data_IF_068003713302
#
_entry.id   IF_068003713302
#
_cell.length_a   1.000
_cell.length_b   1.000
_cell.length_c   1.000
_cell.angle_alpha   90.00
_cell.angle_beta   90.00
_cell.angle_gamma   90.00
#
_symmetry.space_group_name_H-M   'P 1'
#
loop_
_entity.id
_entity.type
_entity.pdbx_description
1 polymer ?
#
# COMPACT_ATOMS: atom_id res chain seq x y z
N UNK A 1 -40.27 -0.31 -2.71
CA UNK A 1 -39.31 0.09 -2.73
C UNK A 1 -38.64 0.62 -4.30
N UNK A 2 -37.94 2.00 -4.50
CA UNK A 2 -37.90 2.43 -5.94
C UNK A 2 -36.48 1.80 -6.15
N UNK A 3 -36.69 1.43 -7.98
CA UNK A 3 -35.60 1.09 -8.15
C UNK A 3 -34.21 1.62 -8.39
N UNK A 4 -34.86 2.86 -7.93
CA UNK A 4 -33.13 3.84 -8.28
C UNK A 4 -32.81 3.68 -6.70
N UNK A 5 -33.52 3.01 -5.39
CA UNK A 5 -32.92 2.08 -4.06
C UNK A 5 -32.05 1.35 -4.29
N UNK A 6 -32.54 0.20 -5.29
CA UNK A 6 -31.74 -0.96 -5.29
C UNK A 6 -30.52 -0.79 -6.00
N UNK A 7 -30.28 0.18 -6.98
CA UNK A 7 -28.98 0.75 -7.41
C UNK A 7 -28.11 1.21 -6.78
N UNK A 8 -28.52 2.06 -5.78
CA UNK A 8 -27.76 2.68 -5.03
C UNK A 8 -27.29 2.00 -3.58
N UNK A 9 -28.05 0.97 -3.49
CA UNK A 9 -27.76 0.05 -2.22
C UNK A 9 -26.31 -0.91 -2.91
N UNK A 10 -26.92 -1.26 -4.13
CA UNK A 10 -26.18 -2.45 -4.87
C UNK A 10 -24.82 -1.47 -5.41
N UNK A 11 -24.33 -0.44 -5.54
CA UNK A 11 -23.68 0.49 -5.64
C UNK A 11 -22.89 0.36 -4.24
N UNK A 12 -22.96 0.55 -3.60
CA UNK A 12 -22.65 1.15 -1.79
C UNK A 12 -21.98 -0.36 -1.74
N UNK A 13 -22.72 -1.73 -1.54
CA UNK A 13 -22.18 -2.26 -1.34
C UNK A 13 -20.53 -2.99 -1.96
N UNK A 14 -20.81 -2.62 -3.14
CA UNK A 14 -19.57 -3.08 -4.19
C UNK A 14 -18.69 -2.07 -3.75
N UNK A 15 -18.78 -1.11 -3.19
CA UNK A 15 -17.63 -0.24 -2.86
C UNK A 15 -17.16 -0.52 -2.48
N UNK A 16 -17.76 -0.76 -0.69
CA UNK A 16 -16.95 -1.43 0.49
C UNK A 16 -16.38 -2.62 0.54
N UNK A 17 -16.76 -3.71 -0.52
CA UNK A 17 -16.33 -4.79 -1.18
C UNK A 17 -14.70 -4.68 -1.31
N UNK A 18 -15.03 -3.85 -2.53
CA UNK A 18 -13.76 -3.72 -3.44
C UNK A 18 -12.70 -2.81 -2.19
N UNK A 19 -12.96 -1.83 -1.46
CA UNK A 19 -12.04 -1.16 -0.15
C UNK A 19 -11.78 -2.05 0.41
N UNK A 20 -12.57 -2.90 0.94
CA UNK A 20 -12.09 -3.80 1.99
C UNK A 20 -10.93 -4.76 1.06
N UNK A 21 -11.02 -5.46 0.12
CA UNK A 21 -10.15 -5.69 -0.88
C UNK A 21 -8.87 -5.54 -0.61
N UNK A 22 -9.18 -3.70 -1.01
CA UNK A 22 -7.57 -2.56 -1.45
C UNK A 22 -6.83 -2.83 0.35
N UNK A 23 -7.73 -2.69 1.50
CA UNK A 23 -6.86 -2.75 2.56
C UNK A 23 -6.41 -3.86 2.86
N UNK A 24 -6.99 -5.09 2.85
CA UNK A 24 -6.22 -6.70 3.01
C UNK A 24 -5.30 -6.74 2.12
N UNK A 25 -4.95 -6.45 0.75
CA UNK A 25 -4.13 -6.30 0.15
C UNK A 25 -3.17 -5.13 0.67
N UNK A 26 -3.17 -4.07 1.27
CA UNK A 26 -1.77 -2.81 1.52
C UNK A 26 -1.75 -3.33 3.16
N UNK A 27 -2.40 -4.26 4.14
CA UNK A 27 -1.73 -4.91 5.05
C UNK A 27 -0.87 -6.07 5.02
N UNK A 28 -1.23 -7.57 3.47
CA UNK A 28 -0.28 -7.80 3.06
C UNK A 28 0.71 -7.18 2.79
N UNK A 29 1.17 -5.91 1.99
CA UNK A 29 1.85 -5.29 1.42
C UNK A 29 2.79 -4.90 2.31
N UNK A 30 2.22 -4.43 4.14
CA UNK A 30 2.80 -3.88 5.07
C UNK A 30 3.41 -5.20 6.04
N UNK A 31 2.88 -5.99 5.82
CA UNK A 31 3.73 -7.35 6.48
C UNK A 31 4.83 -7.86 5.80
N UNK A 32 4.70 -7.06 4.42
CA UNK A 32 6.21 -7.88 3.87
C UNK A 32 7.16 -6.87 4.22
N UNK A 33 6.37 -5.52 3.65
CA UNK A 33 7.24 -4.25 3.80
C UNK A 33 6.87 -3.43 4.84
N UNK A 34 7.63 -3.41 6.23
CA UNK A 34 6.86 -2.42 7.28
C UNK A 34 7.41 -0.80 6.75
N UNK A 35 8.71 -0.59 5.76
CA UNK A 35 8.32 0.69 5.72
C UNK A 35 7.17 1.14 5.09
N UNK A 36 5.96 0.99 4.60
CA UNK A 36 5.12 1.67 4.27
C UNK A 36 4.19 2.35 5.42
N UNK A 37 4.48 1.75 6.25
CA UNK A 37 3.56 2.09 7.67
C UNK A 37 4.02 3.93 7.88
N UNK A 38 5.86 3.79 7.73
CA UNK A 38 6.41 4.86 8.07
C UNK A 38 5.36 6.20 7.05
N UNK A 39 4.86 6.17 5.78
CA UNK A 39 4.53 6.98 4.91
C UNK A 39 2.85 7.29 5.35
N UNK A 40 2.52 6.26 6.55
CA UNK A 40 0.99 6.42 6.82
C UNK A 40 1.08 7.27 7.72
N UNK A 41 0.35 8.90 8.06
CA UNK A 41 0.60 9.67 9.41
C UNK A 41 -0.37 8.83 10.46
N UNK A 42 -0.15 8.54 11.86
CA UNK A 42 -0.54 7.88 12.91
C UNK A 42 -1.86 8.46 13.19
N UNK A 43 -2.84 7.48 13.29
CA UNK A 43 -4.40 7.51 13.43
C UNK A 43 -5.33 7.97 12.65
N UNK A 44 -4.68 7.94 11.58
CA UNK A 44 -5.45 7.91 10.18
C UNK A 44 -6.15 7.48 10.10
N UNK A 45 -7.49 7.72 9.50
CA UNK A 45 -8.38 6.65 8.91
C UNK A 45 -8.34 6.63 7.48
N UNK A 46 -7.86 5.43 6.76
CA UNK A 46 -7.20 5.13 5.77
C UNK A 46 -8.22 5.54 4.65
N UNK A 47 -8.54 6.17 3.34
CA UNK A 47 -8.79 5.93 1.94
C UNK A 47 -8.24 5.52 1.06
N UNK A 48 -8.64 4.60 0.70
CA UNK A 48 -7.60 3.63 -0.37
C UNK A 48 -8.13 3.95 -1.78
N UNK A 49 -7.11 4.40 -2.76
CA UNK A 49 -7.67 5.01 -4.15
C UNK A 49 -6.88 4.09 -5.15
N UNK A 50 -7.16 3.10 -6.04
CA UNK A 50 -6.34 2.44 -6.53
C UNK A 50 -6.34 2.96 -7.88
N UNK A 51 -5.01 2.63 -8.63
CA UNK A 51 -4.84 2.83 -10.48
C UNK A 51 -5.99 3.16 -11.01
N UNK A 52 -6.60 2.46 -10.84
CA UNK A 52 -7.57 1.55 -11.89
C UNK A 52 -9.27 1.82 -11.05
N UNK A 53 -9.34 2.99 -10.75
CA UNK A 53 -10.00 3.72 -10.18
C UNK A 53 -10.98 4.26 -11.38
N UNK A 54 -12.58 3.88 -11.65
CA UNK A 54 -13.20 4.43 -12.40
C UNK A 54 -13.77 6.08 -11.60
N UNK A 55 -14.31 6.67 -12.12
CA UNK A 55 -14.36 8.57 -11.57
C UNK A 55 -16.00 7.95 -10.77
N UNK A 56 -16.73 6.92 -10.62
CA UNK A 56 -17.63 7.09 -10.03
C UNK A 56 -17.16 6.04 -8.68
N UNK A 57 -16.14 5.60 -8.66
CA UNK A 57 -15.70 5.10 -7.46
C UNK A 57 -15.21 6.28 -6.96
N UNK A 58 -13.88 6.76 -7.64
CA UNK A 58 -12.98 7.94 -7.34
C UNK A 58 -14.81 8.97 -6.27
N UNK A 59 -15.74 8.95 -6.88
CA UNK A 59 -16.36 10.08 -6.25
C UNK A 59 -16.96 9.66 -5.03
N UNK A 60 -17.24 8.23 -5.27
CA UNK A 60 -17.52 7.48 -3.75
C UNK A 60 -15.96 7.48 -2.84
N UNK A 61 -14.87 7.29 -2.62
CA UNK A 61 -14.08 7.61 -2.20
C UNK A 61 -14.16 9.07 -1.59
N UNK A 62 -13.90 10.14 -2.29
CA UNK A 62 -13.93 11.25 -1.81
C UNK A 62 -15.18 11.74 -1.41
N UNK A 63 -16.64 11.51 -1.43
CA UNK A 63 -17.60 10.76 -0.64
C UNK A 63 -17.86 10.98 0.72
N UNK A 64 -17.09 9.36 1.19
CA UNK A 64 -17.00 8.72 2.30
C UNK A 64 -15.31 9.52 2.97
N UNK A 65 -14.36 9.71 2.14
CA UNK A 65 -13.92 10.62 2.96
C UNK A 65 -13.74 12.08 3.71
N UNK A 66 -14.77 12.95 2.79
CA UNK A 66 -15.44 14.38 3.19
C UNK A 66 -16.41 13.89 4.47
N UNK A 67 -17.05 12.90 4.50
CA UNK A 67 -18.12 12.62 5.88
C UNK A 67 -17.12 12.19 7.00
N UNK A 68 -16.37 11.60 6.76
CA UNK A 68 -15.24 11.36 7.54
C UNK A 68 -14.63 12.41 8.29
N UNK A 69 -13.86 13.53 7.85
CA UNK A 69 -13.43 14.93 8.08
C UNK A 69 -14.99 15.38 8.67
N UNK A 70 -15.87 15.69 8.30
CA UNK A 70 -17.16 16.33 9.24
C UNK A 70 -17.13 15.37 10.38
N UNK A 71 -17.10 14.24 10.92
CA UNK A 71 -17.10 13.35 11.81
C UNK A 71 -15.98 14.19 13.10
N UNK A 72 -14.69 14.91 12.24
CA UNK A 72 -13.55 14.68 12.99
C UNK A 72 -12.45 13.97 12.84
N UNK A 73 -12.30 12.74 12.25
CA UNK A 73 -12.01 12.01 11.87
C UNK A 73 -10.41 12.48 11.20
N UNK A 74 -9.03 12.18 11.23
CA UNK A 74 -7.84 12.31 10.54
C UNK A 74 -7.88 11.12 9.24
N UNK A 75 -8.42 11.83 8.19
CA UNK A 75 -8.48 10.87 7.28
C UNK A 75 -7.39 11.09 6.08
N UNK A 76 -6.27 9.77 5.69
CA UNK A 76 -5.68 9.93 4.98
C UNK A 76 -5.90 9.24 3.65
N UNK A 77 -5.50 9.92 2.51
CA UNK A 77 -6.11 9.57 0.71
C UNK A 77 -5.03 8.93 0.36
N UNK A 78 -4.86 7.67 0.23
CA UNK A 78 -3.45 6.96 -0.39
C UNK A 78 -3.78 6.25 -1.89
N UNK A 79 -3.20 7.28 -2.83
CA UNK A 79 -3.37 6.39 -4.23
C UNK A 79 -2.17 5.48 -4.55
N UNK A 80 -2.74 4.48 -5.21
CA UNK A 80 -2.11 3.16 -4.50
C UNK A 80 -1.66 2.79 -6.60
N UNK A 81 -0.03 2.69 -6.58
CA UNK A 81 0.25 2.66 -7.63
C UNK A 81 -0.05 0.98 -8.32
N UNK A 82 0.36 0.47 -9.36
CA UNK A 82 -0.05 -0.88 -9.92
C UNK A 82 0.82 -1.92 -9.46
N UNK A 83 0.02 -2.80 -8.64
CA UNK A 83 0.69 -4.21 -7.96
C UNK A 83 0.97 -3.51 -6.39
N UNK A 84 1.04 -2.40 -6.04
CA UNK A 84 1.06 -1.84 -4.25
C UNK A 84 0.45 -2.64 -3.04
N UNK A 85 -0.64 -3.02 -3.67
CA UNK A 85 -1.89 -3.84 -2.88
C UNK A 85 -2.44 -5.25 -3.32
N UNK A 86 -1.44 -5.45 -4.19
CA UNK A 86 -1.34 -6.86 -5.14
C UNK A 86 -0.21 -7.50 -4.25
N UNK A 87 -0.14 -7.77 -3.35
CA UNK A 87 0.74 -8.91 -2.76
C UNK A 87 -0.10 -9.98 -3.14
N UNK A 88 0.81 -10.98 -4.43
CA UNK A 88 0.04 -12.32 -4.77
C UNK A 88 0.34 -13.08 -3.63
N UNK A 89 -1.02 -13.38 -3.00
CA UNK A 89 -1.57 -14.30 -1.58
C UNK A 89 -0.95 -15.73 -2.55
N UNK A 90 0.15 -15.96 -1.82
CA UNK A 90 1.05 -17.16 -2.35
C UNK A 90 0.12 -18.14 -1.71
N UNK A 91 -0.17 -19.30 -2.43
CA UNK A 91 -1.44 -20.46 -1.85
C UNK A 91 -0.77 -21.04 -1.20
N UNK A 92 1.56 -21.22 -1.24
CA UNK A 92 1.56 -21.57 0.13
C UNK A 92 1.39 -21.17 1.81
N UNK A 93 1.12 -20.10 1.58
CA UNK A 93 1.00 -18.98 3.29
C UNK A 93 -0.05 -19.97 4.08
N UNK A 94 -0.75 -20.95 3.47
CA UNK A 94 -1.47 -21.35 4.37
C UNK A 94 -0.63 -22.91 4.67
N UNK A 95 0.69 -23.00 4.64
CA UNK A 95 1.42 -24.07 4.76
C UNK A 95 2.97 -23.78 4.98
N UNK A 96 3.70 -22.63 4.99
CA UNK A 96 4.57 -22.48 4.52
C UNK A 96 5.12 -20.74 5.65
N UNK A 97 5.06 -20.91 6.44
CA UNK A 97 6.09 -20.33 7.28
C UNK A 97 7.62 -20.19 7.39
N UNK A 98 7.98 -21.41 6.94
CA UNK A 98 9.02 -21.97 7.10
C UNK A 98 9.39 -21.81 5.34
N UNK A 99 10.77 -21.62 5.16
CA UNK A 99 11.75 -21.65 4.11
C UNK A 99 11.03 -21.50 2.42
N UNK A 100 11.36 -19.81 2.34
CA UNK A 100 12.24 -19.76 1.20
C UNK A 100 11.95 -18.27 1.11
N UNK A 101 13.17 -17.73 1.21
CA UNK A 101 13.31 -16.00 0.90
C UNK A 101 13.38 -15.72 -0.61
N UNK A 102 12.62 -15.04 -1.40
CA UNK A 102 12.66 -14.10 -2.34
C UNK A 102 13.98 -13.36 -2.24
N UNK A 103 14.86 -13.72 -3.40
CA UNK A 103 16.03 -12.77 -3.19
C UNK A 103 15.53 -12.08 -3.88
N UNK A 104 15.60 -10.61 -3.23
CA UNK A 104 15.81 -9.47 -4.28
C UNK A 104 17.26 -9.23 -4.67
N UNK A 105 17.40 -9.13 -6.47
CA UNK A 105 18.52 -8.61 -7.08
C UNK A 105 18.68 -7.02 -6.73
N UNK A 106 19.66 -6.99 -5.54
CA UNK A 106 20.19 -5.62 -5.29
C UNK A 106 20.46 -4.84 -6.74
N UNK A 107 19.69 -3.78 -6.99
CA UNK A 107 20.46 -2.65 -7.97
C UNK A 107 22.10 -2.02 -7.46
N UNK A 108 23.07 -2.81 -7.66
CA UNK A 108 24.44 -2.08 -7.11
C UNK A 108 24.68 -1.05 -8.08
N UNK A 109 24.89 0.21 -7.60
CA UNK A 109 25.34 1.34 -8.68
C UNK A 109 26.44 1.30 -8.39
N UNK A 110 27.60 1.74 -9.48
CA UNK A 110 28.77 1.10 -9.87
C UNK A 110 29.58 2.09 -8.67
N UNK A 111 30.19 1.32 -8.26
CA UNK A 111 31.53 1.81 -7.26
C UNK A 111 32.30 2.48 -7.93
N UNK A 112 32.69 4.19 -7.91
CA UNK A 112 33.77 4.93 -8.26
C UNK A 112 35.04 3.82 -7.74
N UNK A 113 36.07 3.21 -8.58
CA UNK A 113 37.06 2.47 -8.07
C UNK A 113 38.37 4.20 -8.31
N UNK A 114 38.46 4.70 -7.40
CA UNK A 114 39.97 5.25 -6.71
C UNK A 114 40.23 5.76 -5.22
N UNK A 115 39.99 4.21 -4.97
CA UNK A 115 40.73 4.76 -3.40
C UNK A 115 42.49 3.91 -3.81
N UNK A 116 43.27 5.59 -4.02
CA UNK A 116 44.59 5.82 -3.52
C UNK A 116 45.07 5.57 -2.51
N UNK A 117 45.88 4.24 -2.42
CA UNK A 117 46.46 3.83 -1.70
C UNK A 117 47.79 4.94 -0.96
N UNK A 118 47.78 4.98 0.36
CA UNK A 118 48.29 5.28 1.20
C UNK A 118 49.30 4.72 2.15
N UNK A 119 50.38 3.99 2.36
CA UNK A 119 51.10 3.42 3.21
C UNK A 119 52.16 4.34 3.49
N UNK A 120 52.11 4.55 5.07
CA UNK A 120 52.39 4.31 6.46
C UNK A 120 53.66 5.84 6.36
N UNK A 121 53.63 6.26 7.72
CA UNK A 121 54.37 6.72 8.42
C UNK A 121 55.74 6.16 9.00
N UNK A 122 57.10 6.89 8.67
CA UNK A 122 58.43 5.80 9.22
C UNK A 122 58.44 6.31 10.48
N UNK A 123 58.90 5.44 11.43
CA UNK A 123 58.97 5.05 12.93
C UNK A 123 60.09 5.31 13.01
N UNK A 124 60.37 6.66 13.62
CA UNK A 124 61.49 7.04 14.82
C UNK A 124 61.46 8.67 15.12
#
# INVERSE_FOLDING_TARGET
MSAAQETLVGSRTGFWDRHNELHSGLLRAILADATILEEIPNGASLMLIPHDADEAYLESCIEVGVDSLRKGLNVYFRYLAPGEWWAPSDPTITGAWDDHVVRRERFDPPLDDDEAEQPEAPTR
#
